data_IF_121315838715
#
_entry.id   IF_121315838715
#
_cell.length_a   1.000
_cell.length_b   1.000
_cell.length_c   1.000
_cell.angle_alpha   90.00
_cell.angle_beta   90.00
_cell.angle_gamma   90.00
#
_symmetry.space_group_name_H-M   'P 1'
#
loop_
_entity.id
_entity.type
_entity.pdbx_description
1 polymer ?
#
# COMPACT_ATOMS: atom_id res chain seq x y z
N UNK A 1 17.42 -16.65 26.07
CA UNK A 1 15.75 -16.14 26.60
C UNK A 1 15.66 -15.66 25.00
N UNK A 2 15.05 -16.56 23.97
CA UNK A 2 14.96 -16.66 22.39
C UNK A 2 13.81 -15.92 22.24
N UNK A 3 13.40 -14.70 22.70
CA UNK A 3 11.95 -13.82 21.86
C UNK A 3 13.00 -13.53 20.42
N UNK A 4 13.09 -14.40 19.13
CA UNK A 4 13.31 -14.18 17.94
C UNK A 4 12.29 -15.38 17.39
N UNK A 5 11.08 -14.92 17.42
CA UNK A 5 9.78 -15.17 16.44
C UNK A 5 9.60 -14.39 16.29
N UNK A 6 9.48 -13.88 14.83
CA UNK A 6 8.68 -13.26 13.29
C UNK A 6 7.27 -12.55 14.12
N UNK A 7 7.26 -11.49 14.49
CA UNK A 7 5.52 -11.07 15.05
C UNK A 7 4.43 -11.74 14.45
N UNK A 8 4.46 -12.11 13.47
CA UNK A 8 3.58 -12.52 12.44
C UNK A 8 3.53 -14.55 13.44
N UNK A 9 3.94 -15.05 13.06
CA UNK A 9 4.24 -16.58 13.27
C UNK A 9 3.26 -16.36 14.73
N UNK A 10 3.27 -15.20 15.72
CA UNK A 10 2.64 -15.46 17.36
C UNK A 10 1.41 -14.77 17.09
N UNK A 11 1.13 -13.99 16.01
CA UNK A 11 -0.30 -13.40 15.69
C UNK A 11 -0.92 -14.38 14.86
N UNK A 12 -0.55 -15.36 14.36
CA UNK A 12 -1.19 -16.94 13.76
C UNK A 12 -1.92 -17.82 14.78
N UNK A 13 -1.20 -18.15 15.35
CA UNK A 13 -1.08 -18.98 16.52
C UNK A 13 -2.23 -17.88 17.92
N UNK A 14 -2.21 -16.69 17.70
CA UNK A 14 -3.34 -16.42 18.77
C UNK A 14 -5.09 -15.89 17.93
N UNK A 15 -4.43 -15.80 16.69
CA UNK A 15 -5.89 -15.71 15.73
C UNK A 15 -6.59 -17.08 16.19
N UNK A 16 -6.21 -17.80 15.64
CA UNK A 16 -6.93 -19.10 15.29
C UNK A 16 -7.10 -20.37 16.42
N UNK A 17 -6.70 -19.91 17.89
CA UNK A 17 -6.79 -19.72 19.44
C UNK A 17 -8.12 -19.25 19.62
N UNK A 18 -8.32 -17.76 19.38
CA UNK A 18 -9.28 -16.97 19.57
C UNK A 18 -10.39 -17.59 19.06
N UNK A 19 -10.34 -17.65 17.79
CA UNK A 19 -11.28 -18.28 16.79
C UNK A 19 -12.27 -19.70 17.62
N UNK A 20 -11.17 -20.47 17.88
CA UNK A 20 -11.99 -22.04 18.37
C UNK A 20 -12.55 -21.11 20.15
N UNK A 21 -12.07 -20.30 20.65
CA UNK A 21 -12.47 -20.27 21.73
C UNK A 21 -13.95 -19.36 21.51
N UNK A 22 -14.29 -18.65 20.30
CA UNK A 22 -15.32 -17.91 19.71
C UNK A 22 -16.19 -18.92 19.03
N UNK A 23 -16.07 -20.36 19.07
CA UNK A 23 -16.65 -21.32 17.61
C UNK A 23 -17.07 -20.67 16.99
N UNK A 24 -16.32 -19.48 16.18
CA UNK A 24 -15.95 -19.23 14.82
C UNK A 24 -15.29 -19.97 13.93
N UNK A 25 -15.84 -20.00 12.84
CA UNK A 25 -15.03 -20.48 11.24
C UNK A 25 -13.76 -19.59 11.29
N UNK A 26 -12.63 -19.69 11.09
CA UNK A 26 -11.48 -19.50 10.19
C UNK A 26 -12.03 -18.43 9.00
N UNK A 27 -11.95 -16.90 8.72
CA UNK A 27 -11.89 -16.28 7.20
C UNK A 27 -11.32 -17.03 6.58
N UNK A 28 -11.31 -16.98 5.13
CA UNK A 28 -10.25 -17.46 3.87
C UNK A 28 -9.38 -17.27 4.67
N UNK A 29 -9.33 -15.10 4.39
CA UNK A 29 -8.09 -14.67 4.32
C UNK A 29 -6.97 -15.37 5.70
N UNK A 30 -7.82 -15.40 6.86
CA UNK A 30 -7.26 -15.74 7.94
C UNK A 30 -6.33 -17.62 7.75
N UNK A 31 -7.25 -18.46 7.05
CA UNK A 31 -7.09 -19.53 6.63
C UNK A 31 -6.29 -19.50 5.78
N UNK A 32 -5.98 -18.34 4.32
CA UNK A 32 -4.69 -18.10 3.34
C UNK A 32 -3.63 -17.89 3.99
N UNK A 33 -3.43 -16.93 4.58
CA UNK A 33 -2.29 -16.55 5.64
C UNK A 33 -1.78 -17.49 6.28
N UNK A 34 -2.61 -18.57 7.03
CA UNK A 34 -2.42 -19.63 7.68
C UNK A 34 -1.81 -20.74 7.34
N UNK A 35 -2.58 -21.17 5.88
CA UNK A 35 -1.67 -21.92 5.02
C UNK A 35 -0.66 -21.91 4.22
N UNK A 36 0.14 -20.72 3.72
CA UNK A 36 0.72 -20.35 2.98
C UNK A 36 1.87 -19.18 3.85
N UNK A 37 1.85 -19.47 5.22
CA UNK A 37 2.68 -18.08 5.61
C UNK A 37 4.47 -18.57 5.23
N UNK A 38 4.79 -19.42 4.72
CA UNK A 38 5.77 -20.06 4.78
C UNK A 38 6.66 -19.55 3.77
N UNK A 39 5.71 -19.02 2.28
CA UNK A 39 5.75 -19.10 1.27
C UNK A 39 5.83 -17.41 0.69
N UNK A 40 5.33 -16.57 1.76
CA UNK A 40 5.98 -15.17 2.40
C UNK A 40 7.03 -14.91 2.44
N UNK A 41 7.81 -13.81 1.81
CA UNK A 41 8.56 -12.97 2.24
C UNK A 41 8.73 -12.08 3.33
N UNK A 42 9.75 -12.08 4.24
CA UNK A 42 9.57 -11.56 5.71
C UNK A 42 8.35 -10.26 5.36
N UNK A 43 9.06 -9.54 4.77
CA UNK A 43 8.38 -8.14 4.55
C UNK A 43 7.41 -8.54 2.96
N UNK A 44 6.41 -8.39 3.71
CA UNK A 44 4.84 -8.30 2.96
C UNK A 44 4.53 -6.97 2.00
N UNK A 45 5.56 -5.70 2.04
CA UNK A 45 4.84 -4.57 1.81
C UNK A 45 5.39 -4.50 0.59
N UNK A 46 6.34 -4.86 -0.21
CA UNK A 46 6.42 -4.60 -1.66
C UNK A 46 5.59 -5.79 -2.60
N UNK A 47 5.36 -6.69 -1.60
CA UNK A 47 3.86 -7.49 -2.35
C UNK A 47 1.90 -7.33 -2.17
N UNK A 48 2.11 -5.98 -1.16
CA UNK A 48 1.05 -5.70 -0.76
C UNK A 48 0.17 -4.81 -1.75
N UNK A 49 -0.71 -4.68 -2.01
CA UNK A 49 -1.80 -3.64 -2.79
C UNK A 49 -1.99 -2.24 -2.05
N UNK A 50 -1.06 -1.99 -1.24
CA UNK A 50 -1.00 -0.77 -0.57
C UNK A 50 -0.88 0.89 -1.70
N UNK A 51 0.51 0.89 -2.46
CA UNK A 51 0.36 1.62 -3.52
C UNK A 51 -0.82 1.30 -4.61
N UNK A 52 -1.69 0.56 -4.65
CA UNK A 52 -2.64 0.60 -5.61
C UNK A 52 -4.17 1.27 -5.03
N UNK A 53 -4.25 0.74 -3.06
CA UNK A 53 -5.14 1.49 -2.58
C UNK A 53 -5.34 2.95 -2.49
N UNK A 54 -3.84 3.55 -1.88
CA UNK A 54 -3.69 4.61 -2.38
C UNK A 54 -4.02 5.64 -3.80
N UNK A 55 -3.61 4.71 -4.54
CA UNK A 55 -3.87 5.34 -5.94
C UNK A 55 -5.26 6.01 -6.07
N UNK A 56 -6.44 4.92 -5.84
CA UNK A 56 -7.84 5.01 -5.49
C UNK A 56 -8.19 6.29 -4.74
N UNK A 57 -7.65 6.15 -3.51
CA UNK A 57 -7.83 7.33 -2.52
C UNK A 57 -7.51 8.53 -2.96
N UNK A 58 -6.10 8.80 -3.82
CA UNK A 58 -5.83 9.97 -4.19
C UNK A 58 -6.36 10.61 -5.64
N UNK A 59 -6.64 9.63 -6.78
CA UNK A 59 -7.68 10.04 -7.70
C UNK A 59 -9.03 10.04 -7.26
N UNK A 60 -9.42 9.30 -6.02
CA UNK A 60 -11.26 9.85 -5.64
C UNK A 60 -10.98 11.39 -5.37
N UNK A 61 -9.77 11.70 -4.85
CA UNK A 61 -9.73 13.44 -4.18
C UNK A 61 -9.42 14.08 -4.51
N UNK A 62 -8.61 13.71 -6.02
CA UNK A 62 -8.37 14.91 -6.65
C UNK A 62 -10.09 14.90 -7.65
N UNK A 63 -10.63 14.04 -8.30
CA UNK A 63 -12.18 13.92 -8.66
C UNK A 63 -13.08 14.89 -7.55
N UNK A 64 -12.91 14.67 -6.34
CA UNK A 64 -13.47 15.53 -5.58
C UNK A 64 -13.60 17.48 -5.89
N UNK A 65 -12.04 16.97 -5.64
CA UNK A 65 -11.29 18.71 -5.76
C UNK A 65 -11.94 19.44 -6.92
N UNK A 66 -11.76 18.88 -7.65
CA UNK A 66 -12.19 19.38 -9.27
C UNK A 66 -13.56 19.33 -9.43
N UNK A 67 -14.80 18.94 -8.74
CA UNK A 67 -16.06 18.33 -9.08
C UNK A 67 -16.08 17.29 -10.59
N UNK A 68 -15.75 16.28 -10.00
CA UNK A 68 -15.48 15.34 -11.36
C UNK A 68 -14.73 15.80 -12.47
N UNK A 69 -14.38 17.16 -12.86
CA UNK A 69 -13.64 17.37 -14.22
C UNK A 69 -12.22 17.24 -13.77
N UNK A 70 -11.81 16.17 -14.99
CA UNK A 70 -10.30 15.58 -14.89
C UNK A 70 -9.85 15.85 -16.18
N UNK A 71 -8.51 16.65 -16.47
CA UNK A 71 -7.96 16.59 -17.81
C UNK A 71 -6.82 15.77 -17.37
N UNK A 72 -6.43 15.31 -18.95
CA UNK A 72 -4.77 14.92 -18.96
C UNK A 72 -3.75 15.28 -18.51
N UNK A 73 -3.73 17.28 -18.56
CA UNK A 73 -2.47 18.07 -17.84
C UNK A 73 -2.44 17.18 -16.44
N UNK A 74 -3.91 17.28 -15.57
CA UNK A 74 -3.48 16.67 -14.17
C UNK A 74 -3.30 15.48 -14.27
N UNK A 75 -3.51 14.43 -14.66
CA UNK A 75 -2.74 13.39 -14.28
C UNK A 75 -1.01 13.64 -14.42
N UNK A 76 -0.78 14.64 -15.41
CA UNK A 76 0.57 14.48 -15.96
C UNK A 76 1.31 15.03 -14.50
N UNK A 77 0.67 15.91 -13.93
CA UNK A 77 0.76 16.81 -12.97
C UNK A 77 1.01 15.55 -11.82
N UNK A 78 0.20 14.87 -11.89
CA UNK A 78 -0.02 13.74 -10.19
C UNK A 78 0.94 12.69 -10.69
N UNK A 79 1.26 12.10 -11.87
CA UNK A 79 2.56 11.04 -11.72
C UNK A 79 4.04 11.95 -12.01
N UNK A 80 4.04 13.43 -12.13
CA UNK A 80 4.89 14.18 -11.84
C UNK A 80 5.48 14.50 -10.37
N UNK A 81 4.20 14.92 -9.23
CA UNK A 81 4.40 14.67 -7.75
C UNK A 81 4.94 13.56 -7.21
N UNK A 82 4.33 12.08 -7.80
CA UNK A 82 4.82 11.24 -7.00
C UNK A 82 6.01 10.42 -7.52
N UNK A 83 6.57 10.89 -9.07
CA UNK A 83 8.29 10.83 -9.55
C UNK A 83 8.91 11.57 -8.54
N UNK A 84 8.47 12.95 -8.05
CA UNK A 84 9.18 13.74 -6.83
C UNK A 84 9.86 13.09 -5.70
N UNK A 85 8.51 12.84 -5.29
CA UNK A 85 8.44 12.27 -3.78
C UNK A 85 9.70 11.00 -3.61
N UNK A 86 9.66 9.74 -4.84
CA UNK A 86 10.87 9.38 -4.85
C UNK A 86 12.25 9.58 -4.10
N UNK A 87 12.34 9.37 -3.06
CA UNK A 87 13.75 9.84 -1.96
C UNK A 87 15.14 9.72 -2.86
N UNK A 88 15.30 8.88 -3.98
CA UNK A 88 16.34 8.14 -4.15
C UNK A 88 16.86 8.90 -5.83
N UNK A 89 15.95 10.00 -6.57
CA UNK A 89 16.20 10.72 -7.54
C UNK A 89 16.26 12.14 -7.58
N UNK A 90 17.54 12.61 -8.39
CA UNK A 90 18.39 13.96 -8.51
C UNK A 90 17.42 14.10 -9.58
N UNK A 91 16.37 15.13 -9.57
CA UNK A 91 15.43 16.13 -10.15
C UNK A 91 16.02 17.27 -10.33
N UNK A 92 15.97 18.01 -11.89
CA UNK A 92 16.21 19.06 -12.90
C UNK A 92 15.23 19.89 -13.13
N UNK A 93 14.69 20.75 -12.90
CA UNK A 93 13.67 22.07 -13.17
C UNK A 93 14.49 22.35 -14.41
N UNK A 94 14.00 22.39 -15.35
CA UNK A 94 14.40 23.60 -16.62
C UNK A 94 13.44 24.52 -17.06
N UNK A 95 12.99 25.69 -16.50
CA UNK A 95 12.15 26.72 -16.65
C UNK A 95 12.80 27.20 -17.81
N UNK A 96 12.13 27.47 -18.81
CA UNK A 96 12.36 28.13 -20.06
C UNK A 96 11.35 29.74 -20.19
N UNK A 97 12.06 30.99 -19.50
CA UNK A 97 11.44 31.78 -19.80
C UNK A 97 11.44 32.52 -21.32
N UNK A 98 10.58 32.52 -21.70
CA UNK A 98 10.72 33.70 -22.89
C UNK A 98 10.17 34.94 -22.56
N UNK A 99 10.82 36.02 -22.60
CA UNK A 99 10.91 37.61 -22.29
C UNK A 99 10.17 37.84 -23.51
N UNK A 100 8.86 38.48 -23.98
CA UNK A 100 8.81 39.30 -24.96
C UNK A 100 9.36 40.92 -24.26
#
# INVERSE_FOLDING_TARGET
MDCGGSDLSVLKSEVSKANKTMGCNMSLKIHFLHSHLEFYPENLGPVSDENGERFHQDISNMGSRYGGKWNPKMLADYIWTLKMDIPQAKHSRQAKYTRK
#
